data_IF_009893038486
#
_entry.id   IF_009893038486
#
_cell.length_a   1.000
_cell.length_b   1.000
_cell.length_c   1.000
_cell.angle_alpha   90.00
_cell.angle_beta   90.00
_cell.angle_gamma   90.00
#
_symmetry.space_group_name_H-M   'P 1'
#
loop_
_entity.id
_entity.type
_entity.pdbx_description
1 polymer ?
#
# COMPACT_ATOMS: atom_id res chain seq x y z
N UNK A 1 -22.31 -2.69 33.60
CA UNK A 1 -21.13 -2.13 33.27
C UNK A 1 -20.75 -2.15 31.26
N UNK A 2 -21.41 -0.56 31.38
CA UNK A 2 -21.12 -0.18 29.44
C UNK A 2 -19.55 0.15 29.39
N UNK A 3 -18.28 -0.87 28.88
CA UNK A 3 -16.98 -0.38 28.50
C UNK A 3 -16.92 0.50 27.79
N UNK A 4 -16.95 1.71 28.20
CA UNK A 4 -16.11 2.82 27.46
C UNK A 4 -14.83 2.70 26.28
N UNK A 5 -14.93 2.51 25.28
CA UNK A 5 -14.05 2.15 24.23
C UNK A 5 -12.96 3.44 24.23
N UNK A 6 -12.00 4.00 24.58
CA UNK A 6 -11.47 4.71 24.88
C UNK A 6 -10.80 5.17 23.36
N UNK A 7 -11.50 5.64 22.43
CA UNK A 7 -10.54 6.23 21.60
C UNK A 7 -9.76 7.17 21.37
N UNK A 8 -8.42 6.44 21.47
CA UNK A 8 -6.92 7.41 21.19
C UNK A 8 -7.09 7.58 20.05
N UNK A 9 -7.32 8.74 19.65
CA UNK A 9 -6.81 9.51 18.41
C UNK A 9 -5.79 9.70 18.25
N UNK A 10 -4.96 9.44 17.99
CA UNK A 10 -3.47 9.38 18.15
C UNK A 10 -3.30 9.82 16.44
N UNK A 11 -3.25 11.26 16.60
CA UNK A 11 -3.08 12.04 15.15
C UNK A 11 -1.45 12.18 15.42
N UNK A 12 -0.94 10.97 14.55
CA UNK A 12 0.16 10.76 14.27
C UNK A 12 0.23 12.22 12.71
N UNK A 13 1.14 12.94 13.29
CA UNK A 13 1.66 14.05 12.63
C UNK A 13 2.36 13.08 11.12
N UNK A 14 1.64 12.25 10.44
CA UNK A 14 1.97 12.11 8.96
C UNK A 14 2.24 13.51 8.31
N UNK A 15 4.10 13.91 8.71
CA UNK A 15 4.22 14.68 7.43
C UNK A 15 4.53 13.84 6.19
N UNK A 16 3.36 14.21 5.68
CA UNK A 16 3.10 13.73 4.01
C UNK A 16 4.50 14.12 3.54
N UNK A 17 5.28 13.27 3.57
CA UNK A 17 6.67 13.45 2.25
C UNK A 17 5.32 13.08 0.96
N UNK A 18 4.77 14.24 0.11
CA UNK A 18 4.79 13.88 -0.99
C UNK A 18 5.86 13.35 -1.66
N UNK A 19 6.06 12.24 -1.97
CA UNK A 19 7.21 11.75 -2.06
C UNK A 19 6.80 11.70 -3.71
N UNK A 20 7.90 12.81 -3.83
CA UNK A 20 8.24 12.74 -5.46
C UNK A 20 8.78 11.43 -6.07
N UNK A 21 8.66 11.39 -6.99
CA UNK A 21 9.57 9.91 -8.07
C UNK A 21 11.05 9.51 -7.52
N UNK A 22 11.09 8.98 -6.32
CA UNK A 22 12.64 8.33 -6.26
C UNK A 22 13.54 8.48 -7.36
N UNK A 23 14.23 10.15 -7.24
CA UNK A 23 15.18 9.81 -8.63
C UNK A 23 16.21 9.15 -8.66
N UNK A 24 16.25 8.46 -7.51
CA UNK A 24 17.55 7.15 -7.13
C UNK A 24 16.94 5.90 -7.23
N UNK A 25 17.35 4.99 -7.20
CA UNK A 25 16.44 3.48 -7.22
C UNK A 25 16.47 3.29 -5.34
N UNK A 26 15.20 2.55 -4.86
CA UNK A 26 15.40 2.95 -3.59
C UNK A 26 14.99 0.91 -3.15
N UNK A 27 15.13 1.18 -2.28
CA UNK A 27 15.19 -0.35 -1.23
C UNK A 27 14.03 -0.10 -0.33
N UNK A 28 13.18 -0.41 0.03
CA UNK A 28 12.07 -0.66 1.10
C UNK A 28 12.19 -1.97 1.89
N UNK A 29 11.96 -2.00 3.50
CA UNK A 29 11.88 -3.03 3.79
C UNK A 29 11.59 -2.69 5.50
N UNK A 30 10.49 -4.00 5.99
CA UNK A 30 10.15 -3.89 7.19
C UNK A 30 10.87 -5.00 7.75
N UNK A 31 11.09 -4.59 9.08
CA UNK A 31 12.34 -5.56 10.06
C UNK A 31 11.58 -6.66 10.04
N UNK A 32 10.12 -6.99 10.32
CA UNK A 32 9.52 -8.34 10.04
C UNK A 32 8.04 -9.03 8.89
N UNK A 33 8.79 -8.35 7.82
CA UNK A 33 8.14 -8.99 6.39
C UNK A 33 9.01 -9.59 5.80
N UNK A 34 8.47 -10.72 5.11
CA UNK A 34 9.26 -11.67 3.87
C UNK A 34 9.43 -10.68 2.55
N UNK A 35 8.62 -9.80 2.52
CA UNK A 35 8.34 -8.94 1.37
C UNK A 35 9.86 -7.62 1.31
N UNK A 36 10.44 -7.84 0.02
CA UNK A 36 10.90 -5.98 -0.35
C UNK A 36 10.91 -5.69 -1.08
N UNK A 37 10.73 -4.50 -1.20
CA UNK A 37 10.26 -3.25 -2.70
C UNK A 37 11.51 -2.97 -3.12
N UNK A 38 11.55 -3.03 -4.00
CA UNK A 38 13.07 -2.34 -4.97
C UNK A 38 12.14 -1.45 -6.07
N UNK A 39 12.76 -0.17 -6.37
CA UNK A 39 12.04 0.74 -7.45
C UNK A 39 13.45 0.35 -8.23
N UNK A 40 13.53 0.95 -9.65
CA UNK A 40 13.98 1.45 -10.49
C UNK A 40 14.64 2.68 -10.67
N UNK A 41 14.07 3.55 -10.03
CA UNK A 41 14.31 5.31 -9.76
C UNK A 41 13.98 5.93 -11.16
N UNK A 42 14.04 7.34 -11.08
CA UNK A 42 13.47 8.30 -11.77
C UNK A 42 11.73 8.63 -11.95
N UNK A 43 11.20 8.89 -13.11
CA UNK A 43 10.84 9.86 -13.80
C UNK A 43 9.23 8.73 -13.40
N UNK A 44 9.12 7.57 -13.46
CA UNK A 44 8.53 6.72 -13.64
C UNK A 44 9.02 5.29 -13.10
N UNK A 45 9.39 5.09 -11.81
CA UNK A 45 10.04 4.52 -10.72
C UNK A 45 9.01 2.92 -10.95
N UNK A 46 9.69 1.88 -11.51
CA UNK A 46 9.46 0.55 -12.14
C UNK A 46 9.23 -0.24 -10.22
N UNK A 47 8.33 -0.18 -9.53
CA UNK A 47 7.97 -1.09 -8.36
C UNK A 47 8.08 -2.66 -8.73
N UNK A 48 9.53 -3.58 -7.89
CA UNK A 48 9.10 -4.95 -7.54
C UNK A 48 9.30 -4.99 -6.51
N UNK A 49 8.29 -6.46 -5.93
CA UNK A 49 8.55 -6.76 -4.78
C UNK A 49 8.72 -8.31 -5.49
N UNK A 50 10.22 -8.42 -4.06
CA UNK A 50 10.88 -9.71 -3.85
C UNK A 50 10.44 -10.35 -2.72
N UNK A 51 10.83 -11.71 -2.09
CA UNK A 51 10.97 -12.46 -0.75
C UNK A 51 12.06 -12.33 -0.94
N UNK A 52 12.21 -12.25 0.30
CA UNK A 52 13.63 -12.18 1.13
C UNK A 52 14.44 -12.95 0.74
N UNK A 53 14.32 -14.38 0.54
CA UNK A 53 15.34 -15.68 0.19
C UNK A 53 15.19 -15.96 -1.40
N UNK A 54 14.70 -14.59 -2.17
CA UNK A 54 14.89 -14.89 -3.54
C UNK A 54 15.36 -13.78 -4.20
N UNK A 55 15.99 -14.11 -5.45
CA UNK A 55 16.66 -13.25 -6.22
C UNK A 55 15.87 -12.68 -7.24
N UNK A 56 14.97 -13.49 -7.49
CA UNK A 56 14.00 -12.86 -8.59
C UNK A 56 12.56 -12.32 -8.35
N UNK A 57 11.72 -11.30 -8.56
CA UNK A 57 10.89 -10.63 -8.01
C UNK A 57 9.87 -11.97 -8.15
N UNK A 58 8.49 -11.93 -7.65
CA UNK A 58 7.56 -12.89 -7.38
C UNK A 58 6.60 -12.08 -7.83
N UNK A 59 6.34 -10.55 -7.45
CA UNK A 59 5.31 -9.35 -8.03
C UNK A 59 5.79 -8.59 -8.60
N UNK A 60 5.36 -7.99 -10.24
CA UNK A 60 5.90 -6.78 -10.33
C UNK A 60 4.30 -5.67 -11.15
N UNK A 61 4.07 -4.72 -10.50
CA UNK A 61 2.73 -4.16 -11.03
C UNK A 61 3.49 -3.75 -12.36
N UNK A 62 2.13 -3.96 -12.93
CA UNK A 62 2.25 -3.15 -14.52
C UNK A 62 2.26 -1.31 -14.62
N UNK A 63 1.95 -1.21 -13.84
CA UNK A 63 2.22 0.41 -13.53
C UNK A 63 3.70 0.88 -13.64
N UNK A 64 3.71 1.76 -13.70
CA UNK A 64 4.78 2.64 -13.59
C UNK A 64 4.79 3.70 -12.75
N UNK A 65 3.46 4.25 -12.16
CA UNK A 65 3.10 5.42 -11.34
C UNK A 65 3.06 4.51 -10.18
N UNK A 66 3.76 3.71 -9.92
CA UNK A 66 3.35 3.46 -8.33
C UNK A 66 3.95 4.61 -7.36
N UNK A 67 3.27 5.07 -6.22
CA UNK A 67 3.44 6.63 -5.40
C UNK A 67 3.58 6.01 -4.34
N UNK A 68 3.24 5.01 -3.83
CA UNK A 68 3.25 4.67 -2.44
C UNK A 68 3.44 3.11 -2.21
N UNK A 69 4.40 3.11 -0.95
CA UNK A 69 4.45 1.12 -0.58
C UNK A 69 3.78 1.45 1.15
N UNK A 70 3.50 0.78 1.46
CA UNK A 70 2.87 0.67 2.77
C UNK A 70 2.85 -0.40 3.16
N UNK A 71 3.68 -1.02 4.44
CA UNK A 71 3.43 -2.52 5.28
C UNK A 71 2.67 -2.24 6.01
N UNK A 72 1.79 -3.66 6.29
CA UNK A 72 1.28 -3.88 7.42
C UNK A 72 2.08 -3.56 8.92
N UNK A 73 1.25 -3.43 10.38
CA UNK A 73 2.22 -3.63 11.30
C UNK A 73 3.14 -4.78 11.78
N UNK A 74 2.17 -6.28 10.92
CA UNK A 74 2.96 -7.58 11.56
C UNK A 74 4.06 -7.86 10.47
N UNK A 75 4.03 -6.49 9.16
CA UNK A 75 4.73 -7.07 7.81
C UNK A 75 4.49 -8.34 6.98
N UNK A 76 3.03 -9.30 6.95
CA UNK A 76 2.59 -9.92 6.45
C UNK A 76 2.15 -9.45 4.92
N UNK A 77 1.32 -8.31 5.34
CA UNK A 77 0.91 -7.11 4.15
C UNK A 77 1.42 -6.58 3.47
N UNK A 78 1.53 -6.15 2.31
CA UNK A 78 2.30 -4.56 1.61
C UNK A 78 1.21 -4.19 0.85
N UNK A 79 0.60 -2.86 0.78
CA UNK A 79 0.11 -2.57 -0.70
C UNK A 79 1.15 -1.57 -1.29
N UNK A 80 0.82 -1.45 -2.46
CA UNK A 80 1.37 -0.28 -2.95
C UNK A 80 -0.03 -0.14 -3.72
N UNK A 81 0.32 1.87 -3.85
CA UNK A 81 -0.83 2.52 -4.78
C UNK A 81 -0.02 3.06 -5.65
N UNK A 82 -1.45 3.21 -6.71
CA UNK A 82 -1.03 3.79 -7.88
C UNK A 82 -1.69 4.87 -8.26
N UNK A 83 -0.99 6.28 -8.61
CA UNK A 83 -1.83 7.74 -8.67
C UNK A 83 -2.24 8.04 -10.74
N UNK A 84 -1.52 6.65 -11.35
CA UNK A 84 -1.65 7.08 -12.68
C UNK A 84 -2.34 6.74 -13.35
N UNK A 85 -3.12 7.45 -14.80
CA UNK A 85 -4.33 8.05 -15.42
C UNK A 85 -4.84 6.67 -15.30
N UNK A 86 -4.24 5.71 -15.84
CA UNK A 86 -4.78 4.40 -16.85
C UNK A 86 -4.44 3.31 -15.97
N UNK A 87 -3.90 3.38 -14.55
CA UNK A 87 -4.01 2.36 -13.66
C UNK A 87 -4.18 3.05 -12.16
N UNK A 88 -5.23 3.64 -12.31
CA UNK A 88 -5.24 3.83 -10.85
C UNK A 88 -5.97 2.68 -9.83
N UNK A 89 -5.62 2.67 -8.53
CA UNK A 89 -5.95 1.79 -7.33
C UNK A 89 -5.25 1.43 -6.50
N UNK A 90 -5.19 0.46 -6.32
CA UNK A 90 -3.59 -0.44 -5.64
C UNK A 90 -3.77 -1.80 -5.15
N UNK A 91 -2.84 -2.40 -5.47
CA UNK A 91 -2.29 -3.66 -5.32
C UNK A 91 -2.09 -4.01 -3.66
N UNK A 92 -2.98 -5.64 -3.78
CA UNK A 92 -2.37 -5.91 -2.34
C UNK A 92 -1.40 -7.32 -2.31
N UNK A 93 -0.50 -7.14 -1.72
CA UNK A 93 0.41 -8.43 -1.55
C UNK A 93 0.46 -9.27 -0.34
N UNK A 94 0.53 -10.45 -0.28
CA UNK A 94 0.65 -11.07 0.97
C UNK A 94 2.28 -11.27 0.85
N UNK A 95 2.57 -11.24 1.79
CA UNK A 95 4.07 -11.63 1.44
C UNK A 95 4.53 -12.87 2.37
N UNK A 96 3.70 -13.57 3.15
CA UNK A 96 3.94 -14.64 3.32
C UNK A 96 3.52 -15.84 2.43
N UNK A 97 2.12 -15.53 1.64
CA UNK A 97 1.68 -16.70 0.78
C UNK A 97 2.52 -16.37 -0.62
N UNK A 98 2.68 -15.16 -1.35
CA UNK A 98 3.12 -14.67 -2.32
C UNK A 98 1.94 -13.95 -3.32
N UNK A 99 1.13 -14.31 -3.04
CA UNK A 99 -0.56 -14.16 -3.26
C UNK A 99 -0.58 -12.38 -3.68
N UNK A 100 -1.30 -11.90 -5.00
CA UNK A 100 -1.34 -11.02 -4.96
C UNK A 100 -3.02 -10.43 -5.63
N UNK A 101 -3.50 -9.33 -5.24
CA UNK A 101 -4.72 -8.59 -5.75
C UNK A 101 -4.30 -7.67 -5.76
N UNK A 102 -5.64 -7.09 -7.03
CA UNK A 102 -5.52 -5.66 -7.32
C UNK A 102 -6.96 -5.15 -6.38
N UNK A 103 -7.07 -3.86 -5.63
CA UNK A 103 -8.23 -3.44 -5.06
C UNK A 103 -8.72 -1.95 -5.61
N UNK A 104 -9.50 -1.52 -5.64
CA UNK A 104 -10.08 -0.20 -5.74
C UNK A 104 -9.59 -0.20 -6.65
N UNK A 105 -9.66 -0.82 -7.62
CA UNK A 105 -9.75 -0.43 -9.32
C UNK A 105 -10.26 0.97 -10.20
N UNK A 106 -9.47 2.04 -10.79
CA UNK A 106 -10.64 2.91 -11.16
C UNK A 106 -10.53 4.44 -9.92
N UNK A 107 -10.02 3.78 -8.50
CA UNK A 107 -9.71 5.07 -7.93
C UNK A 107 -8.62 5.23 -7.18
N UNK A 108 -8.56 6.93 -7.06
CA UNK A 108 -7.39 7.42 -6.92
C UNK A 108 -7.33 7.10 -5.09
N UNK A 109 -6.28 6.16 -4.63
CA UNK A 109 -6.33 6.13 -3.04
C UNK A 109 -5.33 6.94 -2.39
N UNK A 110 -5.93 7.55 -1.39
CA UNK A 110 -4.90 9.05 -0.67
C UNK A 110 -3.98 8.54 0.07
N UNK A 111 -5.09 7.56 0.90
CA UNK A 111 -4.73 6.89 2.23
C UNK A 111 -4.22 5.30 2.60
N UNK A 112 -4.11 4.80 2.83
CA UNK A 112 -3.83 3.47 3.47
C UNK A 112 -3.81 2.75 4.74
N UNK A 113 -4.57 2.09 5.22
CA UNK A 113 -4.66 1.50 6.59
C UNK A 113 -4.56 0.17 6.42
N UNK A 114 -3.59 -0.27 6.98
CA UNK A 114 -3.64 -2.20 6.59
C UNK A 114 -4.23 -2.39 8.18
N UNK A 115 -4.82 -3.06 9.09
CA UNK A 115 -5.37 -3.46 10.04
C UNK A 115 -5.17 -5.09 10.15
N UNK A 116 -4.13 -5.78 10.20
CA UNK A 116 -3.66 -6.92 9.98
C UNK A 116 -4.34 -7.96 11.32
N UNK A 117 -4.10 -7.71 12.50
CA UNK A 117 -5.12 -8.27 13.68
C UNK A 117 -6.24 -8.52 13.18
N UNK A 118 -7.55 -7.27 12.35
CA UNK A 118 -8.95 -7.35 12.13
C UNK A 118 -8.99 -8.16 10.78
N UNK A 119 -7.84 -8.44 10.13
CA UNK A 119 -7.71 -8.86 8.87
C UNK A 119 -8.83 -8.27 7.33
N UNK A 120 -8.62 -6.83 7.85
CA UNK A 120 -9.00 -5.80 7.16
C UNK A 120 -7.88 -4.85 6.34
N UNK A 121 -8.15 -4.02 5.57
CA UNK A 121 -7.96 -3.16 4.86
C UNK A 121 -8.39 -2.07 5.46
N UNK A 122 -8.67 -0.71 5.20
CA UNK A 122 -9.30 0.68 5.35
C UNK A 122 -8.31 1.49 4.75
N UNK A 123 -8.82 1.99 3.48
CA UNK A 123 -8.64 3.16 2.42
C UNK A 123 -9.17 4.59 2.29
N UNK A 124 -8.73 5.52 2.23
CA UNK A 124 -9.17 6.77 1.63
C UNK A 124 -9.07 6.92 0.30
N UNK A 125 -9.92 7.26 0.19
CA UNK A 125 -10.70 7.02 -1.79
C UNK A 125 -11.04 8.34 -2.30
N UNK A 126 -10.19 9.22 -2.83
CA UNK A 126 -10.89 10.57 -3.85
C UNK A 126 -11.36 9.97 -4.73
N UNK A 127 -12.98 10.17 -4.93
CA UNK A 127 -14.07 9.86 -6.12
C UNK A 127 -13.49 11.49 -6.70
N UNK A 128 -12.77 11.72 -7.96
CA UNK A 128 -13.26 12.85 -8.73
C UNK A 128 -14.70 13.16 -8.93
N UNK A 129 -15.32 11.90 -9.62
CA UNK A 129 -16.61 12.32 -9.90
C UNK A 129 -17.66 13.18 -8.70
N UNK A 130 -17.92 12.64 -7.59
CA UNK A 130 -18.14 13.15 -6.49
C UNK A 130 -17.15 14.08 -5.49
N UNK A 131 -16.20 14.96 -6.07
CA UNK A 131 -15.49 15.69 -5.62
C UNK A 131 -14.94 15.70 -4.15
N UNK A 132 -15.04 14.33 -3.88
CA UNK A 132 -14.75 14.46 -2.07
C UNK A 132 -14.09 13.27 -1.98
N UNK A 133 -13.16 12.95 -0.79
CA UNK A 133 -12.90 11.31 -0.31
C UNK A 133 -13.69 10.80 0.33
N UNK A 134 -13.56 9.03 0.38
CA UNK A 134 -14.69 8.26 0.46
C UNK A 134 -13.76 7.23 1.48
N UNK A 135 -13.84 6.94 2.80
CA UNK A 135 -13.74 5.79 3.60
C UNK A 135 -14.42 4.60 3.21
N UNK A 136 -13.21 3.49 2.40
CA UNK A 136 -13.90 2.29 2.16
C UNK A 136 -12.81 0.98 2.54
N UNK A 137 -13.46 0.41 3.15
CA UNK A 137 -13.20 -1.10 3.60
C UNK A 137 -12.83 -2.43 2.71
N UNK A 138 -12.56 -3.31 3.14
CA UNK A 138 -12.25 -4.87 2.68
C UNK A 138 -11.59 -5.94 3.39
N UNK A 139 -11.98 -7.35 3.62
CA UNK A 139 -11.29 -8.12 3.80
C UNK A 139 -9.88 -8.40 3.19
N UNK A 140 -8.85 -9.05 4.44
CA UNK A 140 -7.46 -9.49 3.54
C UNK A 140 -7.51 -10.85 3.43
N UNK A 141 -8.68 -11.33 2.90
CA UNK A 141 -8.88 -12.64 2.53
C UNK A 141 -8.64 -12.86 1.22
N UNK A 142 -7.26 -13.97 1.13
CA UNK A 142 -6.37 -14.56 -0.47
C UNK A 142 -7.03 -15.82 -0.61
#
# INVERSE_FOLDING_TARGET
>A
MLKQVIFVSLSLLLVGNVNADPETPEVIKKKNSKCIVKSSGGEYPKYKVYHSEEKAPFFSPTSDGISGAKFSEDGKYLALTSSEVDNFGMYLVNCETKMSKTLFEGSIVTEVEIESSKKNIAVEVYSPMEGKSIKKSTGLDF
#
